data_IF_557175413531
#
_entry.id   IF_557175413531
#
_cell.length_a   1.000
_cell.length_b   1.000
_cell.length_c   1.000
_cell.angle_alpha   90.00
_cell.angle_beta   90.00
_cell.angle_gamma   90.00
#
_symmetry.space_group_name_H-M   'P 1'
#
loop_
_entity.id
_entity.type
_entity.pdbx_description
1 polymer ?
#
# COMPACT_ATOMS: atom_id res chain seq x y z
N UNK A 1 -29.32 -49.08 16.02
CA UNK A 1 -28.05 -48.34 14.80
C UNK A 1 -27.70 -47.02 15.09
N UNK A 2 -26.49 -46.92 15.99
CA UNK A 2 -26.26 -45.68 16.08
C UNK A 2 -25.20 -44.64 15.04
N UNK A 3 -25.16 -43.38 14.41
CA UNK A 3 -24.84 -42.82 13.19
C UNK A 3 -23.10 -42.57 13.64
N UNK A 4 -22.49 -42.85 12.63
CA UNK A 4 -21.02 -42.86 12.97
C UNK A 4 -20.44 -41.71 13.23
N UNK A 5 -19.40 -41.61 13.67
CA UNK A 5 -18.66 -40.10 14.01
C UNK A 5 -18.06 -39.40 13.05
N UNK A 6 -17.65 -37.89 12.85
CA UNK A 6 -16.80 -37.87 11.92
C UNK A 6 -15.61 -38.19 12.47
N UNK A 7 -14.08 -37.61 10.89
CA UNK A 7 -13.05 -37.84 11.18
C UNK A 7 -12.63 -36.66 11.91
N UNK A 8 -11.51 -36.84 12.84
CA UNK A 8 -10.96 -35.83 13.48
C UNK A 8 -9.95 -35.38 12.45
N UNK A 9 -9.74 -33.73 11.78
CA UNK A 9 -8.76 -33.43 11.30
C UNK A 9 -7.56 -32.82 12.03
N UNK A 10 -6.26 -33.80 11.08
CA UNK A 10 -5.34 -33.21 12.22
C UNK A 10 -4.96 -32.03 11.75
N UNK A 11 -4.13 -31.25 12.70
CA UNK A 11 -3.29 -29.57 12.62
C UNK A 11 -2.35 -29.61 11.60
N UNK A 12 -2.42 -29.06 11.12
CA UNK A 12 -1.53 -28.36 9.40
C UNK A 12 -0.10 -27.99 10.47
N UNK A 13 0.83 -28.70 10.00
CA UNK A 13 2.45 -28.01 10.61
C UNK A 13 2.47 -26.08 10.07
N UNK A 14 2.80 -26.11 10.98
CA UNK A 14 3.21 -24.65 11.65
C UNK A 14 4.76 -23.98 10.21
N UNK A 15 4.40 -23.29 9.17
CA UNK A 15 5.78 -22.41 8.46
C UNK A 15 6.68 -22.41 9.45
N UNK A 16 8.22 -22.70 8.80
CA UNK A 16 8.84 -22.50 9.66
C UNK A 16 9.66 -21.34 9.59
N UNK A 17 10.23 -20.37 10.67
CA UNK A 17 10.12 -19.10 10.97
C UNK A 17 11.64 -19.40 10.47
N UNK A 18 12.01 -18.28 9.69
CA UNK A 18 13.57 -17.87 8.76
C UNK A 18 14.32 -17.29 10.20
N UNK A 19 15.30 -18.26 10.49
CA UNK A 19 16.29 -17.60 11.71
C UNK A 19 17.48 -16.93 10.99
N UNK A 20 18.00 -15.46 11.28
CA UNK A 20 19.20 -14.70 10.25
C UNK A 20 20.28 -15.67 10.81
N UNK A 21 21.48 -15.79 9.85
CA UNK A 21 22.97 -16.66 10.20
C UNK A 21 23.63 -15.58 11.42
N UNK A 22 24.00 -16.34 12.21
CA UNK A 22 24.87 -15.95 13.36
C UNK A 22 26.04 -15.22 12.64
N UNK A 23 26.62 -14.60 13.12
CA UNK A 23 27.69 -13.60 12.46
C UNK A 23 29.24 -14.58 12.94
N UNK A 24 30.21 -14.45 11.97
CA UNK A 24 31.08 -15.26 12.48
C UNK A 24 32.06 -14.50 13.56
N UNK A 25 32.54 -15.96 14.07
CA UNK A 25 32.88 -15.54 16.12
C UNK A 25 34.84 -15.33 15.23
N UNK A 26 35.11 -13.98 15.24
CA UNK A 26 36.44 -13.29 15.51
C UNK A 26 37.25 -14.97 16.11
N UNK A 27 37.91 -15.64 16.06
CA UNK A 27 39.03 -15.85 16.61
C UNK A 27 40.33 -15.23 17.72
N UNK A 28 40.48 -14.85 19.12
CA UNK A 28 40.77 -14.32 20.09
C UNK A 28 42.62 -14.49 19.66
N UNK A 29 43.22 -13.71 18.60
CA UNK A 29 44.82 -13.88 18.41
C UNK A 29 45.28 -13.77 19.84
N UNK A 30 46.04 -14.51 20.37
CA UNK A 30 46.88 -14.33 21.90
C UNK A 30 48.08 -13.27 21.79
N UNK A 31 47.85 -12.87 22.80
CA UNK A 31 49.48 -11.77 22.89
C UNK A 31 50.44 -12.17 23.14
N UNK A 32 51.69 -11.96 22.78
CA UNK A 32 52.78 -11.67 22.92
C UNK A 32 53.65 -10.77 23.42
N UNK A 33 54.12 -10.28 24.58
CA UNK A 33 54.57 -9.37 25.37
C UNK A 33 55.98 -9.56 24.56
N UNK A 34 56.57 -8.57 23.87
CA UNK A 34 57.87 -8.43 23.89
C UNK A 34 58.28 -6.80 23.46
N UNK A 35 58.58 -6.53 24.51
CA UNK A 35 59.35 -5.34 24.75
C UNK A 35 60.37 -5.55 24.44
N UNK A 36 61.20 -4.65 23.28
CA UNK A 36 62.18 -3.76 23.59
C UNK A 36 63.24 -3.53 22.48
N UNK A 37 63.43 -1.55 22.41
CA UNK A 37 64.56 -1.19 21.91
C UNK A 37 64.90 -1.00 20.05
N UNK A 38 64.06 0.52 19.56
CA UNK A 38 64.23 1.15 18.90
C UNK A 38 65.87 1.41 18.56
N UNK A 39 66.66 1.17 18.10
CA UNK A 39 67.97 1.76 16.93
C UNK A 39 67.34 2.66 16.04
N UNK A 40 68.48 3.84 15.59
CA UNK A 40 67.91 4.61 15.28
C UNK A 40 67.95 4.53 13.28
N UNK A 41 67.13 5.06 12.84
CA UNK A 41 67.29 5.32 11.07
C UNK A 41 68.59 5.18 10.70
N UNK A 42 68.76 4.08 9.59
CA UNK A 42 69.58 4.27 8.80
C UNK A 42 68.57 3.63 7.53
N UNK A 43 68.26 4.27 6.31
CA UNK A 43 67.99 4.32 4.71
C UNK A 43 68.14 3.03 4.39
N UNK A 44 67.24 1.73 4.59
CA UNK A 44 67.80 0.90 3.57
C UNK A 44 66.30 0.65 2.92
N UNK A 45 66.86 1.72 1.53
CA UNK A 45 66.29 1.27 0.57
C UNK A 45 65.60 0.26 0.11
N UNK A 46 64.36 -0.47 1.21
CA UNK A 46 63.75 -1.85 0.55
C UNK A 46 62.52 -1.19 -0.31
N UNK A 47 63.40 -1.09 -1.75
CA UNK A 47 62.20 -1.31 -2.84
C UNK A 47 61.99 -2.83 -3.34
N UNK A 48 60.95 -3.03 -1.88
CA UNK A 48 60.16 -3.84 -2.39
C UNK A 48 59.48 -3.79 -4.03
N UNK A 49 59.66 -4.52 -4.96
CA UNK A 49 59.57 -4.49 -6.28
C UNK A 49 57.78 -4.75 -5.84
N UNK A 50 56.62 -3.81 -5.60
CA UNK A 50 55.31 -4.23 -5.93
C UNK A 50 54.97 -5.05 -7.07
N UNK A 51 55.03 -6.56 -7.12
CA UNK A 51 54.65 -7.26 -8.28
C UNK A 51 53.28 -6.79 -8.27
N UNK A 52 53.35 -6.22 -9.24
CA UNK A 52 51.74 -6.27 -10.36
C UNK A 52 51.19 -7.18 -10.01
N UNK A 53 49.77 -7.59 -9.29
CA UNK A 53 49.01 -8.35 -9.21
C UNK A 53 48.13 -7.84 -10.75
N UNK A 54 48.40 -8.56 -11.83
CA UNK A 54 47.50 -8.08 -13.00
C UNK A 54 46.12 -8.62 -12.34
N UNK A 55 45.39 -7.48 -11.89
CA UNK A 55 43.67 -7.78 -11.86
C UNK A 55 43.33 -8.17 -12.79
N UNK A 56 43.00 -9.27 -12.94
CA UNK A 56 42.87 -10.19 -13.87
C UNK A 56 40.43 -10.53 -13.28
N UNK A 57 40.30 -9.56 -12.23
CA UNK A 57 39.17 -9.54 -11.30
C UNK A 57 38.31 -8.52 -11.65
N UNK A 58 39.65 -7.18 -11.98
CA UNK A 58 38.91 -5.85 -12.07
C UNK A 58 37.78 -5.55 -13.49
N UNK A 59 38.12 -6.30 -14.50
CA UNK A 59 37.32 -6.57 -15.34
C UNK A 59 36.06 -6.77 -15.36
N UNK A 60 35.87 -8.39 -14.84
CA UNK A 60 34.35 -8.28 -13.89
C UNK A 60 33.70 -7.48 -13.70
N UNK A 61 34.23 -6.53 -12.59
CA UNK A 61 33.56 -5.61 -11.07
C UNK A 61 33.50 -4.51 -12.16
N UNK A 62 34.14 -4.23 -13.26
CA UNK A 62 34.04 -2.72 -14.20
C UNK A 62 32.49 -2.73 -14.86
N UNK A 63 32.69 -4.53 -15.54
CA UNK A 63 31.37 -4.41 -16.78
C UNK A 63 29.93 -4.99 -15.39
N UNK A 64 30.04 -5.33 -14.46
CA UNK A 64 29.21 -5.22 -13.34
C UNK A 64 28.77 -3.77 -13.41
N UNK A 65 29.17 -2.83 -12.81
CA UNK A 65 29.35 -1.94 -12.52
C UNK A 65 28.76 -0.85 -13.84
N UNK A 66 29.18 -1.07 -15.03
CA UNK A 66 28.80 -0.55 -15.90
C UNK A 66 27.82 -1.00 -16.19
N UNK A 67 26.99 -1.99 -15.91
CA UNK A 67 25.50 -2.92 -16.28
C UNK A 67 24.89 -2.48 -15.23
N UNK A 68 25.02 -2.46 -14.00
CA UNK A 68 24.36 -1.78 -13.34
C UNK A 68 23.68 -0.55 -13.24
N UNK A 69 24.87 0.53 -13.80
CA UNK A 69 24.73 2.35 -14.05
C UNK A 69 23.90 2.14 -15.56
N UNK A 70 23.91 1.05 -16.47
CA UNK A 70 23.00 1.73 -17.42
C UNK A 70 21.69 1.11 -16.66
N UNK A 71 20.97 0.03 -16.15
CA UNK A 71 20.22 -0.38 -15.97
C UNK A 71 19.14 0.94 -14.87
N UNK A 72 19.95 1.47 -14.43
CA UNK A 72 19.89 2.31 -13.26
C UNK A 72 19.40 3.55 -13.90
N UNK A 73 20.05 3.82 -14.89
CA UNK A 73 19.44 5.04 -15.49
C UNK A 73 18.59 4.88 -16.37
N UNK A 74 18.76 3.96 -17.02
CA UNK A 74 17.61 3.39 -17.65
C UNK A 74 16.03 3.38 -16.99
N UNK A 75 16.01 2.79 -15.75
CA UNK A 75 14.95 2.94 -15.28
C UNK A 75 14.73 4.01 -14.89
N UNK A 76 15.59 4.94 -14.25
CA UNK A 76 15.39 6.31 -13.93
C UNK A 76 14.82 7.60 -15.38
N UNK A 77 15.02 6.88 -16.12
CA UNK A 77 14.54 7.62 -17.57
C UNK A 77 13.92 7.29 -18.11
N UNK A 78 13.19 5.93 -18.25
CA UNK A 78 12.05 5.52 -18.19
C UNK A 78 11.23 5.79 -17.28
N UNK A 79 10.75 5.77 -16.06
CA UNK A 79 10.26 6.16 -14.96
C UNK A 79 10.00 8.08 -15.91
N UNK A 80 10.86 8.55 -15.54
CA UNK A 80 10.50 10.03 -15.83
C UNK A 80 10.18 9.96 -17.40
N UNK A 81 10.37 9.47 -18.38
CA UNK A 81 9.28 9.58 -19.31
C UNK A 81 8.19 9.01 -19.36
N UNK A 82 7.96 7.79 -18.65
CA UNK A 82 6.64 7.52 -18.27
C UNK A 82 5.94 8.41 -17.92
N UNK A 83 6.42 9.00 -16.84
CA UNK A 83 5.71 10.49 -16.18
C UNK A 83 5.52 11.74 -16.94
N UNK A 84 6.11 12.10 -18.06
CA UNK A 84 6.18 12.99 -18.87
C UNK A 84 4.89 12.33 -20.21
N UNK A 85 5.18 10.86 -20.10
CA UNK A 85 4.07 10.21 -21.44
C UNK A 85 3.13 10.69 -20.94
N UNK A 86 3.18 9.83 -19.82
CA UNK A 86 1.19 10.07 -19.01
C UNK A 86 0.99 12.05 -18.82
N UNK A 87 1.68 12.64 -18.46
CA UNK A 87 1.15 13.75 -18.47
C UNK A 87 1.34 14.44 -19.97
N UNK A 88 1.33 14.13 -21.33
CA UNK A 88 1.75 14.59 -22.07
C UNK A 88 -0.22 13.56 -23.17
N UNK A 89 -0.13 12.86 -22.64
CA UNK A 89 -1.20 11.75 -22.83
C UNK A 89 -2.75 12.89 -21.95
N UNK A 90 -2.40 13.97 -21.50
CA UNK A 90 -3.30 14.78 -20.94
C UNK A 90 -4.33 15.41 -22.29
N UNK A 91 -4.47 14.62 -23.61
CA UNK A 91 -5.72 14.27 -23.84
C UNK A 91 -6.46 13.36 -23.23
N UNK A 92 -7.64 14.16 -22.49
CA UNK A 92 -9.03 13.55 -22.29
C UNK A 92 -8.56 12.00 -21.93
N UNK A 93 -8.08 11.39 -20.59
CA UNK A 93 -8.30 9.92 -20.50
C UNK A 93 -9.93 9.59 -20.53
N UNK A 94 -9.82 8.74 -21.52
CA UNK A 94 -11.09 8.39 -21.56
C UNK A 94 -11.96 8.20 -20.01
N UNK A 95 -13.52 8.90 -20.21
CA UNK A 95 -14.11 8.24 -18.99
C UNK A 95 -13.93 6.86 -19.21
N UNK A 96 -13.50 5.88 -17.56
CA UNK A 96 -13.55 4.63 -17.24
C UNK A 96 -15.23 4.65 -17.78
N UNK A 97 -15.16 3.54 -18.93
CA UNK A 97 -16.69 2.82 -19.41
C UNK A 97 -17.55 2.52 -18.00
N UNK A 98 -18.76 3.49 -17.22
CA UNK A 98 -19.21 3.07 -16.42
C UNK A 98 -19.64 4.75 -15.71
N UNK A 99 -18.80 5.21 -15.77
CA UNK A 99 -19.02 6.33 -14.92
C UNK A 99 -20.41 7.29 -15.31
N UNK A 100 -20.78 7.57 -16.99
CA UNK A 100 -21.75 8.13 -17.01
C UNK A 100 -23.15 7.08 -16.44
N UNK A 101 -22.64 5.82 -16.61
CA UNK A 101 -24.12 4.92 -16.26
C UNK A 101 -24.07 4.98 -14.45
N UNK A 102 -22.84 5.46 -13.78
CA UNK A 102 -22.73 5.24 -12.34
C UNK A 102 -23.45 6.42 -11.60
N UNK A 103 -23.71 7.80 -12.48
CA UNK A 103 -24.56 8.94 -11.97
C UNK A 103 -25.74 8.18 -12.09
N UNK A 104 -26.54 7.48 -12.73
CA UNK A 104 -28.03 6.85 -12.95
C UNK A 104 -28.02 5.31 -11.61
N UNK A 105 -27.25 5.30 -11.12
CA UNK A 105 -27.47 3.67 -10.44
C UNK A 105 -27.89 4.15 -9.33
N UNK A 106 -28.35 5.15 -8.21
CA UNK A 106 -29.10 5.32 -7.27
C UNK A 106 -30.77 5.34 -7.87
N UNK A 107 -31.08 5.36 -8.94
CA UNK A 107 -32.48 5.13 -9.47
C UNK A 107 -32.42 3.41 -10.38
N UNK A 108 -31.38 2.94 -10.86
CA UNK A 108 -31.52 2.41 -11.78
C UNK A 108 -30.72 0.79 -10.75
N UNK A 109 -29.67 1.32 -9.48
CA UNK A 109 -29.39 0.02 -8.73
C UNK A 109 -30.40 -0.78 -7.73
N UNK A 110 -30.11 -2.06 -7.85
CA UNK A 110 -30.90 -2.53 -6.56
C UNK A 110 -29.83 -2.03 -5.24
N UNK A 111 -30.82 -1.79 -4.52
CA UNK A 111 -30.50 -1.71 -3.00
C UNK A 111 -28.90 -1.97 -2.16
N UNK A 112 -29.53 -3.54 -2.62
CA UNK A 112 -28.64 -4.53 -1.92
C UNK A 112 -27.11 -4.16 -2.69
N UNK A 113 -27.26 -3.63 -3.91
CA UNK A 113 -25.70 -3.50 -4.62
C UNK A 113 -24.88 -2.26 -3.97
N UNK A 114 -25.81 -0.95 -3.88
CA UNK A 114 -25.10 -0.18 -3.42
C UNK A 114 -25.04 0.20 -1.88
N UNK A 115 -25.47 -0.76 -1.28
CA UNK A 115 -25.62 -1.20 0.44
C UNK A 115 -25.98 -2.48 0.59
N UNK A 116 -24.94 -3.05 0.93
CA UNK A 116 -25.29 -4.58 1.07
C UNK A 116 -25.40 -4.99 2.45
N UNK A 117 -26.25 -5.93 2.88
CA UNK A 117 -26.58 -6.39 3.72
C UNK A 117 -26.08 -6.33 5.36
N UNK A 118 -24.43 -6.28 5.42
CA UNK A 118 -23.57 -6.73 5.53
C UNK A 118 -22.04 -5.59 5.84
N UNK A 119 -21.81 -5.09 5.82
CA UNK A 119 -20.37 -4.59 6.06
C UNK A 119 -19.58 -4.74 7.00
N UNK A 120 -17.89 -5.24 6.68
CA UNK A 120 -17.18 -5.47 7.22
C UNK A 120 -16.18 -4.23 7.51
N UNK A 121 -16.14 -4.13 8.98
CA UNK A 121 -15.67 -2.96 9.53
C UNK A 121 -13.84 -3.13 9.52
N UNK A 122 -12.95 -2.00 9.66
CA UNK A 122 -11.91 -1.82 9.53
C UNK A 122 -11.20 -1.75 11.08
N UNK A 123 -10.87 -3.49 11.14
CA UNK A 123 -10.04 -3.90 12.91
C UNK A 123 -11.17 -4.04 13.57
N UNK A 124 -10.46 -5.59 14.30
CA UNK A 124 -11.40 -5.90 15.80
C UNK A 124 -11.61 -4.98 16.71
N UNK A 125 -12.90 -4.45 17.04
CA UNK A 125 -13.29 -3.72 18.76
C UNK A 125 -11.87 -4.61 19.52
N UNK A 126 -12.04 -3.71 20.68
CA UNK A 126 -10.94 -4.27 21.92
C UNK A 126 -11.66 -5.83 22.11
N UNK A 127 -10.40 -6.52 22.43
CA UNK A 127 -10.95 -8.04 22.39
C UNK A 127 -10.47 -8.96 20.62
N UNK A 128 -10.22 -8.08 19.79
CA UNK A 128 -10.20 -9.02 18.29
C UNK A 128 -11.02 -8.94 17.90
N UNK A 129 -12.80 -8.90 18.19
CA UNK A 129 -14.10 -8.94 17.23
C UNK A 129 -13.54 -8.35 16.86
N UNK A 130 -13.98 -9.04 14.99
CA UNK A 130 -14.12 -8.21 13.43
C UNK A 130 -15.22 -7.13 14.21
N UNK A 131 -15.87 -5.91 13.73
CA UNK A 131 -17.07 -5.39 13.88
C UNK A 131 -17.62 -5.97 12.14
N UNK A 132 -18.18 -7.04 12.69
CA UNK A 132 -19.61 -6.93 11.09
C UNK A 132 -20.79 -5.98 11.52
N UNK A 133 -21.49 -5.14 10.32
CA UNK A 133 -22.16 -4.41 10.75
C UNK A 133 -23.19 -4.88 9.76
N UNK A 134 -24.12 -4.89 10.21
CA UNK A 134 -25.51 -5.25 9.44
C UNK A 134 -26.62 -4.05 9.56
N UNK A 135 -27.35 -4.01 7.97
CA UNK A 135 -28.09 -3.08 7.77
C UNK A 135 -29.52 -2.65 8.55
N UNK A 136 -29.40 -2.03 9.16
CA UNK A 136 -31.04 -1.88 9.87
C UNK A 136 -31.84 -0.99 9.01
N UNK A 137 -31.49 0.26 8.65
CA UNK A 137 -32.59 0.94 7.59
C UNK A 137 -31.61 1.43 7.10
N UNK A 138 -32.83 1.94 5.36
CA UNK A 138 -31.93 2.76 3.95
C UNK A 138 -33.09 3.95 4.07
N UNK A 139 -32.39 4.73 3.87
CA UNK A 139 -32.89 6.37 3.92
C UNK A 139 -33.54 6.60 2.41
N UNK A 140 -34.75 6.90 2.16
CA UNK A 140 -35.29 7.53 0.95
C UNK A 140 -34.26 8.39 0.16
N UNK A 141 -33.87 8.43 -1.06
CA UNK A 141 -33.20 9.34 -1.74
C UNK A 141 -33.56 10.77 -1.54
N UNK A 142 -32.94 11.18 -1.35
CA UNK A 142 -32.55 12.85 -0.72
C UNK A 142 -31.85 13.79 -1.32
N UNK A 143 -32.68 15.18 -2.03
CA UNK A 143 -31.58 15.95 -2.62
C UNK A 143 -30.14 16.63 -2.00
N UNK A 144 -29.34 16.96 -2.41
CA UNK A 144 -27.95 17.70 -1.70
C UNK A 144 -28.86 18.57 -0.99
N UNK A 145 -28.35 18.83 0.75
CA UNK A 145 -28.86 19.79 1.41
C UNK A 145 -28.32 19.93 2.67
N UNK A 146 -27.93 21.03 3.37
CA UNK A 146 -27.73 20.89 4.48
C UNK A 146 -28.37 20.10 5.75
N UNK A 147 -29.59 20.15 5.32
CA UNK A 147 -30.64 18.80 6.27
C UNK A 147 -29.44 17.36 6.23
N UNK A 148 -28.97 17.34 4.77
CA UNK A 148 -29.14 15.62 4.60
C UNK A 148 -27.02 15.65 5.11
N UNK A 149 -26.73 16.71 4.17
CA UNK A 149 -25.18 16.64 4.29
C UNK A 149 -24.73 17.74 5.23
N UNK A 150 -23.25 17.64 5.98
CA UNK A 150 -22.73 18.23 7.08
C UNK A 150 -22.45 19.41 5.82
N UNK A 151 -22.51 20.83 6.63
CA UNK A 151 -22.19 22.16 5.40
C UNK A 151 -20.77 22.26 4.72
N UNK A 152 -19.85 21.78 5.32
CA UNK A 152 -18.48 21.67 4.78
C UNK A 152 -18.36 20.80 3.12
N UNK A 153 -19.40 19.08 3.60
CA UNK A 153 -19.50 18.30 3.02
C UNK A 153 -20.32 19.18 1.57
N UNK A 154 -20.86 19.74 2.17
CA UNK A 154 -21.99 19.95 1.12
C UNK A 154 -21.09 21.10 0.04
N UNK A 155 -20.86 22.13 0.54
CA UNK A 155 -19.78 23.24 0.54
C UNK A 155 -18.68 22.43 -0.84
N UNK A 156 -17.94 20.93 -0.40
CA UNK A 156 -17.29 20.56 -1.31
C UNK A 156 -17.61 19.72 -2.51
N UNK A 157 -19.09 19.02 -2.45
CA UNK A 157 -19.48 18.43 -3.39
C UNK A 157 -20.69 19.30 -4.52
N UNK A 158 -21.20 20.75 -4.37
CA UNK A 158 -21.85 21.36 -4.61
C UNK A 158 -21.23 22.13 -6.10
N UNK A 159 -20.01 22.07 -6.35
CA UNK A 159 -19.70 22.95 -7.13
C UNK A 159 -19.11 21.53 -8.08
N UNK A 160 -19.93 20.24 -7.78
CA UNK A 160 -19.48 18.67 -8.56
C UNK A 160 -20.92 18.41 -9.49
N UNK A 161 -21.97 19.90 -9.03
CA UNK A 161 -23.25 19.21 -9.06
C UNK A 161 -23.52 18.22 -8.48
N UNK A 162 -23.57 18.36 -7.23
CA UNK A 162 -24.79 17.19 -6.59
C UNK A 162 -26.17 16.90 -7.00
N UNK A 163 -26.30 15.92 -7.39
CA UNK A 163 -27.94 15.65 -7.73
C UNK A 163 -28.63 15.20 -6.67
N UNK A 164 -28.36 13.55 -5.94
CA UNK A 164 -29.03 12.92 -5.22
C UNK A 164 -27.72 12.60 -3.85
N UNK A 165 -28.36 12.10 -2.73
CA UNK A 165 -27.46 11.59 -1.73
C UNK A 165 -28.45 10.06 -1.23
N UNK A 166 -27.79 8.89 -1.37
CA UNK A 166 -27.98 7.85 -0.36
C UNK A 166 -27.68 7.60 0.70
N UNK A 167 -28.39 6.73 1.47
CA UNK A 167 -27.85 6.79 2.85
C UNK A 167 -28.50 5.65 3.39
N UNK A 168 -27.74 4.43 3.96
CA UNK A 168 -28.02 3.51 4.99
C UNK A 168 -27.44 3.49 6.45
N UNK A 169 -28.07 3.35 7.31
CA UNK A 169 -27.87 3.02 8.41
C UNK A 169 -27.23 1.56 9.06
N UNK A 170 -26.61 1.26 9.53
CA UNK A 170 -25.97 -0.19 10.07
C UNK A 170 -25.63 -0.07 11.80
N UNK A 171 -25.64 -1.24 12.21
CA UNK A 171 -25.76 -1.22 13.52
C UNK A 171 -24.47 -2.91 13.71
N UNK A 172 -23.50 -2.64 14.81
CA UNK A 172 -22.81 -3.24 14.83
C UNK A 172 -23.27 -4.91 15.48
N UNK A 173 -23.31 -6.14 15.84
CA UNK A 173 -23.45 -7.33 15.94
C UNK A 173 -24.03 -7.32 17.24
N UNK A 174 -23.07 -6.46 18.77
CA UNK A 174 -23.61 -6.20 19.45
C UNK A 174 -25.01 -5.01 20.23
N UNK A 175 -25.43 -4.25 18.98
CA UNK A 175 -26.57 -3.11 18.90
C UNK A 175 -25.41 -2.24 19.85
N UNK A 176 -24.57 -1.95 20.00
CA UNK A 176 -24.08 -0.76 20.49
C UNK A 176 -23.91 -0.24 20.31
N UNK A 177 -23.43 0.11 18.97
CA UNK A 177 -23.07 1.54 17.91
C UNK A 177 -23.71 1.36 16.53
N UNK A 178 -23.59 2.73 15.92
CA UNK A 178 -24.45 2.70 15.06
C UNK A 178 -23.66 3.87 14.00
N UNK A 179 -23.67 3.48 12.24
CA UNK A 179 -22.59 4.02 11.60
C UNK A 179 -23.73 4.02 10.27
N UNK A 180 -23.32 5.11 9.42
CA UNK A 180 -24.43 5.81 8.81
C UNK A 180 -23.35 5.81 7.80
N UNK A 181 -23.46 4.98 6.52
CA UNK A 181 -23.04 5.26 5.07
C UNK A 181 -23.71 6.12 3.91
N UNK A 182 -23.08 7.07 3.89
CA UNK A 182 -23.62 7.87 2.58
C UNK A 182 -22.77 7.54 1.01
N UNK A 183 -23.75 7.60 0.09
CA UNK A 183 -23.60 7.93 -1.58
C UNK A 183 -23.70 9.21 -1.75
N UNK A 184 -22.75 9.69 -2.43
CA UNK A 184 -23.48 11.09 -3.30
C UNK A 184 -23.27 11.16 -4.91
N UNK A 185 -24.30 11.18 -5.62
CA UNK A 185 -24.21 11.28 -6.87
C UNK A 185 -23.95 12.55 -7.54
N UNK A 186 -23.00 12.76 -8.30
CA UNK A 186 -22.96 14.12 -9.09
C UNK A 186 -22.92 14.02 -10.37
N UNK A 187 -22.88 15.48 -10.96
CA UNK A 187 -22.26 15.51 -13.32
C UNK A 187 -21.71 15.41 -13.17
N UNK A 188 -20.46 15.58 -12.48
CA UNK A 188 -18.87 15.60 -12.20
C UNK A 188 -18.10 14.44 -13.17
N UNK A 189 -17.65 14.72 -14.07
CA UNK A 189 -16.49 13.55 -14.56
C UNK A 189 -15.99 12.69 -13.41
N UNK A 190 -15.24 11.85 -13.73
CA UNK A 190 -14.08 10.72 -13.33
C UNK A 190 -12.91 11.57 -12.71
N UNK A 191 -12.60 12.61 -13.49
CA UNK A 191 -11.43 13.65 -13.06
C UNK A 191 -11.62 14.68 -11.91
N UNK A 192 -12.74 14.81 -12.17
CA UNK A 192 -13.41 15.77 -10.67
C UNK A 192 -13.78 15.17 -9.71
N UNK A 193 -14.20 14.19 -9.82
CA UNK A 193 -14.55 13.29 -8.36
C UNK A 193 -13.45 12.38 -7.80
N UNK A 194 -12.28 12.05 -8.59
CA UNK A 194 -10.98 11.68 -7.94
C UNK A 194 -10.25 13.07 -7.02
N UNK A 195 -10.66 14.26 -7.64
CA UNK A 195 -9.64 15.52 -6.73
C UNK A 195 -10.05 16.07 -5.65
N UNK A 196 -12.09 15.48 -5.36
CA UNK A 196 -12.52 15.61 -4.19
C UNK A 196 -12.42 14.41 -3.35
N UNK A 197 -11.98 13.85 -3.91
CA UNK A 197 -11.08 12.48 -2.65
C UNK A 197 -9.88 12.80 -1.66
N UNK A 198 -9.00 13.43 -2.60
CA UNK A 198 -7.55 14.01 -1.79
C UNK A 198 -7.79 15.25 -0.88
N UNK A 199 -9.41 16.45 -1.04
CA UNK A 199 -9.60 17.02 -0.60
C UNK A 199 -10.21 16.67 0.89
N UNK A 200 -10.60 15.45 0.65
CA UNK A 200 -11.64 14.82 2.26
C UNK A 200 -10.95 14.03 3.21
N UNK A 201 -9.32 13.95 3.16
CA UNK A 201 -8.64 13.42 3.91
C UNK A 201 -7.79 14.29 4.20
#
# INVERSE_FOLDING_TARGET
MLPAAPPVARPAAAPAAFAPPSPPSYGRVPGHPTSHVLPPEAPIETTTRLRPVRDRGSAGRTAAVATCAVLGLGLIGGALAGVWLAASESGKRAEPAGYAEARELWHNAPVDTLFPRTLDGPHAGPGAAGRTWTRIVVAPDAPCSSAVLAERLLATVEPLGCERVLRATYTDATASSVITVGLVFTRADATAQRALGRGLT
#
